data_IF_128010759679
#
_entry.id   IF_128010759679
#
_cell.length_a   1.000
_cell.length_b   1.000
_cell.length_c   1.000
_cell.angle_alpha   90.00
_cell.angle_beta   90.00
_cell.angle_gamma   90.00
#
_symmetry.space_group_name_H-M   'P 1'
#
loop_
_entity.id
_entity.type
_entity.pdbx_description
1 polymer ?
#
# COMPACT_ATOMS: atom_id res chain seq x y z
N UNK A 1 -4.49 -12.03 9.19
CA UNK A 1 -5.95 -12.81 9.69
C UNK A 1 -7.30 -12.29 10.11
N UNK A 2 -7.26 -10.58 10.58
CA UNK A 2 -8.58 -10.41 10.22
C UNK A 2 -9.12 -10.10 8.72
N UNK A 3 -8.27 -9.24 8.35
CA UNK A 3 -8.57 -9.51 6.86
C UNK A 3 -9.42 -10.44 5.45
N UNK A 4 -8.58 -11.71 5.66
CA UNK A 4 -9.34 -13.01 4.92
C UNK A 4 -11.11 -12.75 5.59
N UNK A 5 -11.07 -12.69 6.64
CA UNK A 5 -12.57 -12.87 7.34
C UNK A 5 -13.49 -11.55 6.67
N UNK A 6 -12.89 -10.72 6.76
CA UNK A 6 -13.36 -9.22 5.85
C UNK A 6 -13.20 -9.36 4.63
N UNK A 7 -12.39 -9.88 4.19
CA UNK A 7 -12.86 -10.41 2.44
C UNK A 7 -13.86 -11.50 2.49
N UNK A 8 -13.71 -12.58 2.80
CA UNK A 8 -14.91 -13.62 2.94
C UNK A 8 -16.13 -12.69 3.10
N UNK A 9 -16.66 -11.83 4.24
CA UNK A 9 -17.99 -11.22 4.22
C UNK A 9 -18.66 -10.21 3.47
N UNK A 10 -17.30 -9.58 3.25
CA UNK A 10 -17.84 -7.93 2.58
C UNK A 10 -17.92 -8.39 0.91
N UNK A 11 -17.11 -8.91 0.25
CA UNK A 11 -17.92 -9.57 -0.78
C UNK A 11 -18.75 -10.25 -1.60
N UNK A 12 -19.39 -11.18 -0.35
CA UNK A 12 -21.07 -11.75 -0.44
C UNK A 12 -21.97 -10.41 -0.43
N UNK A 13 -21.91 -9.91 0.70
CA UNK A 13 -22.58 -8.57 1.23
C UNK A 13 -23.14 -7.47 0.08
N UNK A 14 -22.13 -6.82 -0.24
CA UNK A 14 -21.87 -5.81 -1.74
C UNK A 14 -22.07 -6.40 -2.74
N UNK A 15 -21.83 -8.12 -2.72
CA UNK A 15 -22.87 -9.08 -4.10
C UNK A 15 -24.00 -9.08 -3.87
N UNK A 16 -24.35 -9.16 -3.06
CA UNK A 16 -26.37 -9.89 -2.53
C UNK A 16 -26.99 -8.14 -3.07
N UNK A 17 -26.67 -7.54 -2.46
CA UNK A 17 -26.99 -6.30 -2.25
C UNK A 17 -27.02 -5.60 -3.99
N UNK A 18 -26.75 -5.81 -4.61
CA UNK A 18 -27.08 -5.78 -6.45
C UNK A 18 -27.51 -6.44 -6.83
N UNK A 19 -28.55 -7.42 -6.65
CA UNK A 19 -29.69 -8.06 -7.03
C UNK A 19 -30.97 -7.28 -7.96
N UNK A 20 -30.65 -6.54 -8.10
CA UNK A 20 -31.78 -5.40 -8.45
C UNK A 20 -31.74 -5.54 -9.82
N UNK A 21 -32.03 -6.13 -10.55
CA UNK A 21 -31.71 -6.75 -12.05
C UNK A 21 -32.81 -5.70 -13.04
N UNK A 22 -32.84 -4.49 -13.25
CA UNK A 22 -33.70 -3.76 -14.10
C UNK A 22 -32.79 -2.49 -14.42
N UNK A 23 -31.64 -2.81 -14.13
CA UNK A 23 -30.97 -1.53 -14.97
C UNK A 23 -29.76 -1.59 -16.36
N UNK A 24 -29.70 -1.10 -17.16
CA UNK A 24 -28.67 -1.23 -18.48
C UNK A 24 -27.25 -1.35 -18.04
N UNK A 25 -27.00 -2.35 -19.15
CA UNK A 25 -25.77 -3.22 -18.36
C UNK A 25 -24.17 -2.20 -18.63
N UNK A 26 -24.55 -0.86 -19.01
CA UNK A 26 -23.45 0.11 -18.85
C UNK A 26 -23.61 0.69 -17.64
N UNK A 27 -24.47 1.06 -16.83
CA UNK A 27 -25.06 1.61 -15.72
C UNK A 27 -24.28 0.56 -14.28
N UNK A 28 -24.83 -1.14 -15.15
CA UNK A 28 -23.78 -1.87 -14.26
C UNK A 28 -22.26 -1.93 -13.82
N UNK A 29 -21.88 -1.94 -15.08
CA UNK A 29 -20.37 -2.12 -15.16
C UNK A 29 -19.55 -0.55 -14.45
N UNK A 30 -20.10 0.65 -14.41
CA UNK A 30 -19.96 1.90 -13.91
C UNK A 30 -20.06 1.26 -12.29
N UNK A 31 -20.87 1.42 -11.82
CA UNK A 31 -21.22 1.49 -10.55
C UNK A 31 -20.85 0.23 -9.61
N UNK A 32 -21.00 -1.00 -10.42
CA UNK A 32 -20.45 -2.31 -9.64
C UNK A 32 -19.25 -2.74 -9.94
N UNK A 33 -18.91 -3.08 -11.34
CA UNK A 33 -17.34 -3.73 -11.57
C UNK A 33 -16.49 -2.76 -11.31
N UNK A 34 -16.59 -1.53 -11.60
CA UNK A 34 -15.55 -0.40 -11.71
C UNK A 34 -15.27 -0.35 -9.82
N UNK A 35 -16.20 -0.22 -9.01
CA UNK A 35 -16.01 -0.71 -7.87
C UNK A 35 -15.70 -1.52 -6.65
N UNK A 36 -16.14 -2.77 -7.15
CA UNK A 36 -15.86 -3.47 -6.92
C UNK A 36 -14.09 -3.83 -7.32
N UNK A 37 -13.46 -3.78 -8.55
CA UNK A 37 -12.17 -3.93 -9.01
C UNK A 37 -11.43 -2.16 -7.82
N UNK A 38 -11.83 -1.50 -8.01
CA UNK A 38 -10.96 -0.67 -7.12
C UNK A 38 -10.81 -1.16 -5.31
N UNK A 39 -11.90 -1.56 -5.41
CA UNK A 39 -11.91 -2.74 -3.78
C UNK A 39 -11.12 -3.64 -3.36
N UNK A 40 -10.90 -4.59 -4.78
CA UNK A 40 -10.39 -5.71 -4.99
C UNK A 40 -8.77 -5.23 -4.66
N UNK A 41 -8.66 -4.22 -5.49
CA UNK A 41 -6.95 -3.31 -5.40
C UNK A 41 -6.92 -3.13 -4.19
N UNK A 42 -7.29 -2.55 -3.67
CA UNK A 42 -7.00 -1.41 -2.45
C UNK A 42 -7.50 -2.71 -1.14
N UNK A 43 -7.81 -3.74 -1.52
CA UNK A 43 -7.31 -5.08 -0.23
C UNK A 43 -5.93 -5.80 -0.52
N UNK A 44 -5.63 -5.57 -1.86
CA UNK A 44 -4.48 -6.55 -2.31
C UNK A 44 -3.13 -5.71 -1.54
N UNK A 45 -3.02 -4.56 -2.04
CA UNK A 45 -2.52 -3.33 -1.54
C UNK A 45 -2.02 -3.31 -0.52
N UNK A 46 -3.54 -3.46 0.38
CA UNK A 46 -3.14 -3.45 1.90
C UNK A 46 -2.41 -4.20 2.20
N UNK A 47 -2.82 -5.54 2.22
CA UNK A 47 -2.20 -6.92 2.60
C UNK A 47 -0.64 -6.94 2.11
N UNK A 48 0.02 -6.22 1.54
CA UNK A 48 1.40 -6.48 1.16
C UNK A 48 2.08 -4.74 2.26
N UNK A 49 1.34 -4.62 2.38
CA UNK A 49 1.43 -3.44 3.81
C UNK A 49 1.46 -3.97 4.98
N UNK A 50 1.39 -5.27 5.18
CA UNK A 50 1.67 -5.87 6.36
C UNK A 50 2.38 -7.01 6.49
N UNK A 51 3.33 -7.21 5.80
CA UNK A 51 4.27 -8.04 5.19
C UNK A 51 5.52 -7.61 6.04
N UNK A 52 6.43 -8.52 6.72
CA UNK A 52 7.15 -7.65 8.15
C UNK A 52 8.13 -7.18 7.49
N UNK A 53 8.32 -6.53 5.86
CA UNK A 53 9.44 -6.07 5.34
C UNK A 53 8.96 -5.35 4.81
N UNK A 54 8.42 -4.26 4.83
CA UNK A 54 8.00 -2.78 4.03
C UNK A 54 8.84 -2.25 3.04
N UNK A 55 10.43 -2.10 3.45
CA UNK A 55 11.22 -1.48 2.59
C UNK A 55 12.77 -1.67 3.31
N UNK A 56 13.68 -2.11 2.94
CA UNK A 56 15.29 -2.50 3.52
C UNK A 56 15.90 -1.63 2.97
N UNK A 57 16.35 -0.78 4.47
CA UNK A 57 17.14 0.35 3.88
C UNK A 57 19.25 0.10 4.18
N UNK A 58 19.52 1.28 3.24
CA UNK A 58 20.77 0.54 3.66
C UNK A 58 21.72 0.63 4.92
N UNK A 59 22.22 -0.36 5.71
CA UNK A 59 22.32 -0.53 6.98
C UNK A 59 23.75 -0.48 6.60
N UNK A 60 24.38 0.01 8.55
CA UNK A 60 25.95 -0.15 8.31
C UNK A 60 25.97 -2.13 8.88
N UNK A 61 27.10 -2.47 8.85
CA UNK A 61 27.44 -3.84 8.73
C UNK A 61 27.42 -4.51 10.34
N UNK A 62 27.84 -3.51 11.19
CA UNK A 62 28.43 -3.46 12.38
C UNK A 62 26.89 -3.93 13.39
N UNK A 63 25.23 -3.79 12.90
CA UNK A 63 24.47 -3.49 13.41
C UNK A 63 23.91 -4.94 13.68
N UNK A 64 23.32 -5.35 14.70
CA UNK A 64 22.52 -6.27 14.99
C UNK A 64 21.20 -6.20 14.40
N UNK A 65 20.82 -7.58 14.34
CA UNK A 65 19.34 -7.12 13.46
C UNK A 65 17.83 -6.96 14.34
N UNK A 66 18.04 -6.36 15.31
CA UNK A 66 17.14 -5.51 16.25
C UNK A 66 17.20 -4.11 15.80
N UNK A 67 18.75 -3.42 15.54
CA UNK A 67 18.86 -2.08 14.96
C UNK A 67 18.17 -2.56 13.33
N UNK A 68 18.56 -3.36 12.68
CA UNK A 68 18.43 -2.99 11.19
C UNK A 68 16.61 -3.36 11.33
N UNK A 69 15.94 -4.01 11.82
CA UNK A 69 14.59 -3.66 12.34
C UNK A 69 13.65 -2.35 12.71
N UNK A 70 14.57 -1.94 13.51
CA UNK A 70 14.32 -0.54 13.51
C UNK A 70 14.53 0.71 12.88
N UNK A 71 15.54 0.31 11.85
CA UNK A 71 15.99 1.45 10.54
C UNK A 71 15.33 1.52 9.75
N UNK A 72 14.67 0.19 9.41
CA UNK A 72 14.16 -0.02 8.43
C UNK A 72 12.60 0.50 8.21
N UNK A 73 11.83 0.35 9.58
CA UNK A 73 11.21 0.89 10.28
C UNK A 73 10.80 2.47 9.84
N UNK A 74 12.08 3.06 10.65
CA UNK A 74 12.47 4.62 10.74
C UNK A 74 12.43 5.04 8.85
N UNK A 75 12.96 4.46 8.26
CA UNK A 75 13.08 4.36 6.97
C UNK A 75 11.29 4.46 6.15
N UNK A 76 10.78 3.93 6.53
CA UNK A 76 9.24 3.43 6.31
C UNK A 76 8.54 4.53 6.55
N UNK A 77 8.75 5.12 7.33
CA UNK A 77 7.63 6.32 7.99
C UNK A 77 7.97 7.36 7.85
N UNK A 78 9.31 7.66 7.82
CA UNK A 78 9.95 9.29 7.38
C UNK A 78 9.67 9.08 6.02
N UNK A 79 9.51 10.77 5.77
CA UNK A 79 9.75 11.25 3.91
C UNK A 79 11.22 10.40 3.31
N UNK A 80 10.91 9.79 2.10
CA UNK A 80 12.34 9.76 1.36
C UNK A 80 11.97 10.85 0.58
N UNK A 81 13.77 10.96 -0.81
CA UNK A 81 13.53 11.90 -1.58
C UNK A 81 15.09 11.09 -2.66
N UNK A 82 14.50 11.35 -3.78
CA UNK A 82 15.45 10.68 -4.91
C UNK A 82 16.53 12.18 -4.89
N UNK A 83 17.85 10.87 -5.60
CA UNK A 83 18.70 12.06 -5.54
C UNK A 83 19.45 10.94 -6.86
N UNK A 84 20.10 11.74 -7.44
CA UNK A 84 20.67 11.23 -8.79
C UNK A 84 22.28 10.83 -8.65
N UNK A 85 22.70 9.22 -8.73
CA UNK A 85 23.93 8.72 -8.02
C UNK A 85 25.12 9.71 -8.44
N UNK A 86 25.30 10.91 -9.15
CA UNK A 86 26.29 11.60 -9.26
C UNK A 86 26.26 12.64 -8.58
N UNK A 87 25.26 13.62 -8.17
CA UNK A 87 24.93 14.19 -7.49
C UNK A 87 25.44 14.62 -6.31
N UNK A 88 25.80 15.50 -5.31
CA UNK A 88 26.24 15.43 -3.91
C UNK A 88 25.13 15.90 -3.07
N UNK A 89 24.80 15.05 -1.95
CA UNK A 89 24.20 15.14 -0.80
C UNK A 89 23.68 16.42 -0.63
N UNK A 90 23.09 17.51 -1.05
CA UNK A 90 22.85 18.63 -0.37
C UNK A 90 22.69 19.23 0.91
N UNK A 91 23.32 20.26 1.37
CA UNK A 91 22.99 20.48 3.56
C UNK A 91 21.67 20.94 3.66
N UNK A 92 21.31 21.62 2.71
CA UNK A 92 19.99 22.59 2.85
C UNK A 92 19.30 21.48 3.10
N UNK A 93 17.74 21.46 3.83
CA UNK A 93 16.59 20.09 4.00
C UNK A 93 16.03 20.59 2.73
N UNK A 94 15.83 22.16 3.00
CA UNK A 94 14.70 22.72 1.41
C UNK A 94 15.18 22.52 0.23
N UNK A 95 16.91 22.05 0.09
CA UNK A 95 16.83 22.00 -1.23
C UNK A 95 16.74 20.26 -1.19
N UNK A 96 16.40 19.72 -0.34
CA UNK A 96 15.84 17.70 -0.37
C UNK A 96 14.93 17.49 -0.99
N UNK A 97 13.87 18.12 -0.53
CA UNK A 97 12.37 18.02 -0.96
C UNK A 97 12.14 18.81 -2.37
N UNK A 98 12.99 19.51 -3.32
CA UNK A 98 12.81 20.24 -4.46
C UNK A 98 12.85 19.36 -5.46
#
# INVERSE_FOLDING_TARGET
MIDLLYLITLVPTVLLSTLRTDDDAFDMINYKYTVAFLILCSVITATRQFDDDRIECWNRANFIKSYIEYTNQICYVSSTYYIEPNKTIPKNIIERSL
#
